data_IF_491309478974
#
_entry.id   IF_491309478974
#
_cell.length_a   1.000
_cell.length_b   1.000
_cell.length_c   1.000
_cell.angle_alpha   90.00
_cell.angle_beta   90.00
_cell.angle_gamma   90.00
#
_symmetry.space_group_name_H-M   'P 1'
#
loop_
_entity.id
_entity.type
_entity.pdbx_description
1 polymer ?
#
# COMPACT_ATOMS: atom_id res chain seq x y z
N UNK A 1 -44.68 -43.04 -39.39
CA UNK A 1 -43.79 -42.75 -39.35
C UNK A 1 -43.33 -42.33 -37.56
N UNK A 2 -42.29 -42.94 -37.67
CA UNK A 2 -42.15 -42.98 -35.78
C UNK A 2 -41.63 -41.70 -35.55
N UNK A 3 -41.48 -40.88 -34.92
CA UNK A 3 -40.78 -39.44 -33.94
C UNK A 3 -39.67 -40.15 -33.65
N UNK A 4 -38.64 -39.99 -33.51
CA UNK A 4 -37.26 -40.83 -33.23
C UNK A 4 -37.33 -39.60 -31.41
N UNK A 5 -36.97 -40.48 -30.62
CA UNK A 5 -36.88 -39.55 -28.99
C UNK A 5 -35.99 -38.34 -28.84
N UNK A 6 -36.63 -37.12 -29.13
CA UNK A 6 -36.06 -36.13 -29.18
C UNK A 6 -34.92 -36.31 -26.89
N UNK A 7 -33.68 -36.16 -27.56
CA UNK A 7 -32.64 -36.54 -26.13
C UNK A 7 -32.45 -34.83 -26.23
N UNK A 8 -33.36 -34.00 -25.22
CA UNK A 8 -32.96 -32.81 -24.66
C UNK A 8 -33.04 -32.74 -23.42
N UNK A 9 -31.59 -33.69 -23.54
CA UNK A 9 -30.80 -33.82 -21.93
C UNK A 9 -29.71 -33.15 -21.47
N UNK A 10 -29.88 -32.10 -20.70
CA UNK A 10 -28.87 -30.87 -20.23
C UNK A 10 -29.00 -32.50 -18.93
N UNK A 11 -27.80 -32.90 -18.69
CA UNK A 11 -27.95 -34.33 -18.28
C UNK A 11 -27.31 -34.11 -16.63
N UNK A 12 -26.64 -32.73 -16.55
CA UNK A 12 -26.33 -32.17 -15.86
C UNK A 12 -26.26 -30.59 -15.29
N UNK A 13 -26.75 -30.04 -14.62
CA UNK A 13 -26.60 -28.57 -14.58
C UNK A 13 -25.13 -28.34 -14.08
N UNK A 14 -24.59 -27.37 -14.68
CA UNK A 14 -22.96 -26.69 -14.51
C UNK A 14 -23.38 -26.51 -13.37
N UNK A 15 -22.12 -27.45 -12.33
CA UNK A 15 -22.08 -26.59 -10.82
C UNK A 15 -21.78 -25.19 -10.65
N UNK A 16 -22.22 -24.52 -9.82
CA UNK A 16 -22.52 -23.44 -9.80
C UNK A 16 -20.88 -22.65 -9.66
N UNK A 17 -20.13 -21.88 -9.97
CA UNK A 17 -18.80 -22.03 -9.77
C UNK A 17 -18.59 -21.58 -8.72
N UNK A 18 -17.24 -22.32 -8.01
CA UNK A 18 -17.47 -22.02 -6.97
C UNK A 18 -16.75 -20.80 -5.79
N UNK A 19 -16.86 -20.74 -4.42
CA UNK A 19 -16.29 -19.41 -4.39
C UNK A 19 -14.79 -18.95 -5.13
N UNK A 20 -14.38 -20.25 -4.54
CA UNK A 20 -12.82 -19.63 -4.96
C UNK A 20 -12.22 -19.35 -6.58
N UNK A 21 -13.02 -20.24 -7.70
CA UNK A 21 -13.31 -19.63 -8.81
C UNK A 21 -13.44 -18.26 -9.10
N UNK A 22 -14.57 -18.09 -8.39
CA UNK A 22 -15.03 -16.42 -8.37
C UNK A 22 -14.18 -15.36 -8.32
N UNK A 23 -13.66 -15.35 -6.53
CA UNK A 23 -12.55 -14.68 -6.22
C UNK A 23 -11.64 -15.14 -6.05
N UNK A 24 -10.38 -15.63 -6.46
CA UNK A 24 -8.95 -16.23 -7.02
C UNK A 24 -8.18 -14.71 -6.90
N UNK A 25 -8.65 -13.90 -8.06
CA UNK A 25 -7.82 -12.74 -8.43
C UNK A 25 -8.06 -11.44 -6.76
N UNK A 26 -9.29 -11.70 -6.50
CA UNK A 26 -9.03 -11.22 -5.21
C UNK A 26 -8.69 -11.42 -3.95
N UNK A 27 -8.54 -12.65 -3.67
CA UNK A 27 -7.54 -13.62 -2.77
C UNK A 27 -6.00 -13.06 -3.30
N UNK A 28 -5.43 -13.69 -4.65
CA UNK A 28 -4.31 -12.99 -4.94
C UNK A 28 -3.35 -11.50 -4.90
N UNK A 29 -4.93 -10.76 -5.00
CA UNK A 29 -4.56 -9.17 -4.75
C UNK A 29 -3.93 -9.11 -3.35
N UNK A 30 -5.31 -9.73 -2.46
CA UNK A 30 -4.96 -9.56 -1.03
C UNK A 30 -3.73 -10.20 -0.59
N UNK A 31 -3.57 -11.31 -0.89
CA UNK A 31 -2.19 -12.56 -0.69
C UNK A 31 -1.25 -10.97 -0.79
N UNK A 32 -0.69 -10.96 -2.67
CA UNK A 32 0.06 -9.30 -2.62
C UNK A 32 0.01 -8.51 -1.96
N UNK A 33 -0.49 -7.97 -1.69
CA UNK A 33 -0.85 -6.63 -0.55
C UNK A 33 -0.19 -6.94 0.66
N UNK A 34 -0.95 -8.02 1.41
CA UNK A 34 -0.03 -8.19 2.91
C UNK A 34 1.28 -8.65 2.51
N UNK A 35 2.01 -9.42 1.65
CA UNK A 35 3.51 -9.78 1.42
C UNK A 35 4.04 -8.62 1.14
N UNK A 36 3.44 -7.33 0.55
CA UNK A 36 3.84 -6.12 0.10
C UNK A 36 4.42 -5.19 1.29
N UNK A 37 2.80 -5.28 2.00
CA UNK A 37 3.14 -4.28 3.67
C UNK A 37 3.75 -5.15 4.72
N UNK A 38 4.11 -6.66 4.54
CA UNK A 38 5.11 -7.06 5.24
C UNK A 38 6.35 -6.69 4.96
N UNK A 39 6.53 -7.29 3.72
CA UNK A 39 8.23 -6.04 3.31
C UNK A 39 8.37 -4.86 3.43
N UNK A 40 7.23 -3.59 3.05
CA UNK A 40 7.55 -2.59 3.04
C UNK A 40 7.83 -2.29 4.64
N UNK A 41 7.07 -2.97 5.73
CA UNK A 41 7.70 -2.84 7.20
C UNK A 41 9.10 -3.11 7.63
N UNK A 42 9.24 -4.45 6.91
CA UNK A 42 10.60 -5.03 7.28
C UNK A 42 11.56 -4.28 6.53
N UNK A 43 11.48 -3.82 5.80
CA UNK A 43 12.81 -2.91 5.02
C UNK A 43 12.47 -1.48 4.90
N UNK A 44 11.87 -1.04 5.43
CA UNK A 44 11.83 0.44 5.74
C UNK A 44 12.84 1.13 6.86
N UNK A 45 13.81 0.03 7.11
CA UNK A 45 15.04 0.42 7.87
C UNK A 45 15.82 0.74 6.57
N UNK A 46 15.18 1.59 5.76
CA UNK A 46 16.16 2.00 3.84
C UNK A 46 16.87 3.49 4.28
N UNK A 47 17.91 2.91 4.67
CA UNK A 47 19.39 3.99 4.38
C UNK A 47 18.76 4.87 4.71
N UNK A 48 19.87 5.51 5.75
CA UNK A 48 19.43 6.91 6.02
C UNK A 48 19.52 8.13 5.28
N UNK A 49 18.29 9.17 4.98
CA UNK A 49 18.59 9.81 4.03
C UNK A 49 19.32 10.76 4.10
N UNK A 50 20.45 10.49 3.10
CA UNK A 50 21.41 11.30 3.01
C UNK A 50 20.68 13.10 3.20
N UNK A 51 20.98 13.60 4.13
CA UNK A 51 20.74 15.14 3.97
C UNK A 51 21.50 15.62 3.19
N UNK A 52 20.80 15.93 2.05
CA UNK A 52 21.18 16.55 0.94
C UNK A 52 21.97 17.92 1.85
N UNK A 53 22.79 18.92 1.15
CA UNK A 53 23.22 20.43 1.78
C UNK A 53 21.76 20.91 1.10
N UNK A 54 21.10 21.09 2.72
CA UNK A 54 19.91 22.14 2.97
C UNK A 54 20.42 23.65 3.57
N UNK A 55 19.78 24.36 1.95
CA UNK A 55 19.93 25.93 2.65
C UNK A 55 20.02 25.83 3.52
N UNK A 56 20.98 26.73 4.92
CA UNK A 56 21.17 27.45 5.76
C UNK A 56 19.89 28.34 5.96
N UNK A 57 19.28 28.37 6.65
CA UNK A 57 18.16 29.61 7.04
C UNK A 57 19.05 30.59 7.94
N UNK A 58 19.16 32.06 7.11
CA UNK A 58 19.81 32.44 8.22
C UNK A 58 19.12 33.27 9.46
N UNK A 59 19.25 32.91 10.33
CA UNK A 59 18.27 33.07 11.28
C UNK A 59 18.68 34.65 11.56
N UNK A 60 17.72 35.45 12.02
CA UNK A 60 18.00 37.26 12.39
C UNK A 60 19.00 37.47 13.23
N UNK A 61 19.71 37.84 13.16
CA UNK A 61 20.83 38.09 14.22
C UNK A 61 19.63 38.60 15.34
N UNK A 62 19.98 37.97 16.48
CA UNK A 62 19.81 38.44 18.20
C UNK A 62 20.20 39.34 18.50
N UNK A 63 18.88 40.67 18.70
CA UNK A 63 19.45 41.44 19.32
C UNK A 63 20.31 41.28 20.22
N UNK A 64 21.21 42.40 19.81
CA UNK A 64 22.77 42.98 21.05
C UNK A 64 22.44 43.44 22.14
N UNK A 65 21.83 42.33 23.92
CA UNK A 65 21.91 42.91 25.16
C UNK A 65 23.08 44.18 25.12
N UNK A 66 22.33 45.19 25.22
CA UNK A 66 22.87 46.20 25.75
C UNK A 66 23.64 46.51 26.92
N UNK A 67 25.34 46.35 26.98
CA UNK A 67 25.55 46.78 28.32
C UNK A 67 24.92 47.53 29.13
N UNK A 68 25.06 47.17 30.18
CA UNK A 68 24.33 48.19 31.69
C UNK A 68 25.45 49.33 31.89
N UNK A 69 25.24 50.33 32.37
CA UNK A 69 25.81 51.02 33.14
C UNK A 69 25.25 50.93 34.72
N UNK A 70 26.02 50.02 34.95
CA UNK A 70 26.23 50.13 36.90
C UNK A 70 26.95 51.50 37.31
N UNK A 71 26.33 52.64 37.56
CA UNK A 71 26.60 54.32 38.42
C UNK A 71 25.90 54.42 39.33
N UNK A 72 27.10 54.34 40.59
CA UNK A 72 26.80 54.92 41.75
C UNK A 72 25.26 55.77 42.14
#
# INVERSE_FOLDING_TARGET
MAKGPAVIGVLTEPSPPSWWQANRHKACLALGLIVGCYIGIHTSDAAPQHAGPRPGHTAPAAPSARPSPAGN
#
